data_IF_936001666500
#
_entry.id   IF_936001666500
#
_cell.length_a   1.000
_cell.length_b   1.000
_cell.length_c   1.000
_cell.angle_alpha   90.00
_cell.angle_beta   90.00
_cell.angle_gamma   90.00
#
_symmetry.space_group_name_H-M   'P 1'
#
loop_
_entity.id
_entity.type
_entity.pdbx_description
1 polymer ?
#
# COMPACT_ATOMS: atom_id res chain seq x y z
N UNK A 1 -3.50 6.75 -26.61
CA UNK A 1 -3.82 7.04 -25.23
C UNK A 1 -3.96 5.75 -24.07
N UNK A 2 -2.38 4.74 -24.30
CA UNK A 2 -2.40 4.00 -23.69
C UNK A 2 -0.94 4.14 -22.71
N UNK A 3 -0.49 4.45 -22.31
CA UNK A 3 0.21 4.79 -21.08
C UNK A 3 -0.10 5.21 -19.76
N UNK A 4 -1.34 5.64 -19.56
CA UNK A 4 -2.18 5.70 -18.67
C UNK A 4 -2.60 4.79 -17.83
N UNK A 5 -2.79 3.88 -18.59
CA UNK A 5 -3.89 2.78 -18.00
C UNK A 5 -2.65 1.77 -17.02
N UNK A 6 -1.81 1.31 -17.98
CA UNK A 6 -0.33 0.43 -17.44
C UNK A 6 0.08 0.57 -16.15
N UNK A 7 0.11 2.02 -15.67
CA UNK A 7 1.06 2.85 -14.59
C UNK A 7 0.08 2.91 -13.38
N UNK A 8 -0.69 2.73 -13.31
CA UNK A 8 -2.06 3.27 -11.89
C UNK A 8 -1.98 1.82 -11.02
N UNK A 9 -2.24 0.69 -12.00
CA UNK A 9 -1.71 -0.72 -11.11
C UNK A 9 -0.71 -0.89 -10.30
N UNK A 10 0.46 -0.32 -11.09
CA UNK A 10 1.75 -0.48 -10.77
C UNK A 10 2.19 0.32 -9.86
N UNK A 11 1.78 1.85 -9.78
CA UNK A 11 1.71 2.37 -8.89
C UNK A 11 1.54 2.51 -7.75
N UNK A 12 0.29 1.85 -7.15
CA UNK A 12 -0.50 1.19 -6.14
C UNK A 12 -0.17 0.41 -5.36
N UNK A 13 0.35 -1.09 -6.23
CA UNK A 13 1.43 -1.65 -5.79
C UNK A 13 2.90 -1.21 -4.86
N UNK A 14 3.22 -0.78 -5.55
CA UNK A 14 4.90 0.10 -5.07
C UNK A 14 4.44 1.00 -4.03
N UNK A 15 3.29 1.59 -3.51
CA UNK A 15 3.00 2.64 -2.43
C UNK A 15 2.72 1.47 -1.67
N UNK A 16 1.47 0.36 -1.76
CA UNK A 16 1.34 -0.34 -0.66
C UNK A 16 2.71 -1.00 0.01
N UNK A 17 4.03 -1.74 -1.14
CA UNK A 17 4.90 -2.60 -0.59
C UNK A 17 5.55 -1.65 0.54
N UNK A 18 5.76 -0.14 -0.10
CA UNK A 18 6.91 0.84 -0.10
C UNK A 18 6.09 1.04 2.12
N UNK A 19 4.37 1.04 2.19
CA UNK A 19 4.20 1.25 3.51
C UNK A 19 4.31 0.22 4.57
N UNK A 20 4.30 -1.56 3.80
CA UNK A 20 4.52 -2.18 4.30
C UNK A 20 5.93 -2.55 4.73
N UNK A 21 7.31 -1.76 4.21
CA UNK A 21 8.29 -2.05 4.34
C UNK A 21 8.60 -1.05 5.62
N UNK A 22 7.83 0.42 5.53
CA UNK A 22 7.97 1.05 6.39
C UNK A 22 7.60 0.87 8.02
N UNK A 23 6.35 -0.05 7.99
CA UNK A 23 5.75 -0.18 9.74
C UNK A 23 6.60 -1.47 9.80
N UNK A 24 7.27 -2.46 9.12
CA UNK A 24 7.97 -3.23 9.55
C UNK A 24 9.24 -2.61 10.49
N UNK A 25 9.28 -1.83 9.31
CA UNK A 25 10.81 -1.19 9.97
C UNK A 25 10.33 -0.57 11.45
N UNK A 26 9.28 0.37 11.45
CA UNK A 26 8.86 1.21 12.64
C UNK A 26 8.81 -0.09 13.43
N UNK A 27 7.78 -1.03 13.21
CA UNK A 27 7.40 -2.43 14.71
C UNK A 27 9.13 -2.32 15.21
N UNK A 28 10.11 -2.78 14.29
CA UNK A 28 11.53 -3.05 14.62
C UNK A 28 12.08 -2.30 15.56
N UNK A 29 11.51 -0.96 15.27
CA UNK A 29 12.67 0.13 15.88
C UNK A 29 11.41 0.20 17.19
N UNK A 30 10.51 -0.36 17.55
CA UNK A 30 9.50 0.05 18.79
C UNK A 30 8.47 1.37 18.70
N UNK A 31 8.18 1.74 17.57
CA UNK A 31 7.44 3.00 17.14
C UNK A 31 6.17 2.35 18.11
N UNK A 32 5.60 3.62 18.92
CA UNK A 32 4.15 4.00 19.15
C UNK A 32 3.09 3.20 18.46
N UNK A 33 1.75 2.50 19.15
CA UNK A 33 0.76 2.17 17.91
C UNK A 33 0.42 3.32 17.16
N UNK A 34 0.33 4.50 17.85
CA UNK A 34 -0.21 5.57 17.07
C UNK A 34 0.29 5.92 15.96
N UNK A 35 1.96 5.87 16.07
CA UNK A 35 2.70 6.00 14.68
C UNK A 35 2.53 5.12 13.73
N UNK A 36 1.72 3.84 13.86
CA UNK A 36 1.59 2.65 13.22
C UNK A 36 0.70 2.99 12.40
N UNK A 37 -0.39 3.44 13.12
CA UNK A 37 -2.04 3.74 12.59
C UNK A 37 -1.69 4.78 11.46
N UNK A 38 -1.14 6.14 12.12
CA UNK A 38 -1.07 7.10 10.87
C UNK A 38 -0.46 6.68 9.24
N UNK A 39 0.78 5.26 9.67
CA UNK A 39 1.14 4.76 8.57
C UNK A 39 0.37 3.75 7.79
N UNK A 40 -0.68 2.57 8.73
CA UNK A 40 -1.71 2.34 7.69
C UNK A 40 -2.73 3.16 7.16
N UNK A 41 -3.48 4.14 7.82
CA UNK A 41 -3.93 5.59 7.00
C UNK A 41 -3.48 5.80 5.56
N UNK A 42 -2.10 5.61 5.58
CA UNK A 42 -1.74 6.52 4.35
C UNK A 42 -2.24 5.22 2.88
N UNK A 43 -2.80 4.62 3.44
CA UNK A 43 -3.12 3.80 2.13
C UNK A 43 -4.86 3.46 2.65
N UNK A 44 -5.65 4.13 1.80
CA UNK A 44 -6.95 4.70 1.92
C UNK A 44 -7.97 3.66 1.59
N UNK A 45 -9.10 3.36 1.91
CA UNK A 45 -9.86 2.69 1.86
C UNK A 45 -10.56 1.76 0.40
N UNK A 46 -10.13 2.66 -0.19
CA UNK A 46 -10.84 2.48 -1.69
C UNK A 46 -9.28 2.21 -2.69
N UNK A 47 -8.46 2.56 -1.82
CA UNK A 47 -7.25 2.20 -2.65
C UNK A 47 -7.07 0.45 -1.73
N UNK A 48 -7.16 0.36 -0.58
CA UNK A 48 -7.46 -1.10 -0.20
C UNK A 48 -8.22 -2.23 -1.46
N UNK A 49 -9.28 -2.01 -1.45
CA UNK A 49 -10.35 -2.49 -2.05
C UNK A 49 -9.65 -2.62 -3.73
N UNK A 50 -9.43 -1.93 -4.20
CA UNK A 50 -8.33 -1.81 -5.54
C UNK A 50 -7.17 -2.80 -5.31
N UNK A 51 -6.54 -2.67 -4.23
CA UNK A 51 -5.14 -3.83 -3.83
C UNK A 51 -5.61 -5.14 -3.84
N UNK A 52 -6.80 -5.30 -3.03
CA UNK A 52 -7.27 -6.49 -3.56
C UNK A 52 -8.22 -7.24 -4.68
N UNK A 53 -8.65 -6.68 -5.58
CA UNK A 53 -8.71 -6.50 -6.85
C UNK A 53 -7.87 -7.22 -7.20
N UNK A 54 -7.04 -6.13 -7.64
CA UNK A 54 -5.58 -6.53 -8.43
C UNK A 54 -4.94 -8.23 -7.59
N UNK A 55 -4.73 -8.37 -6.54
CA UNK A 55 -4.16 -9.37 -6.10
C UNK A 55 -5.00 -10.63 -6.27
N UNK A 56 -6.55 -10.85 -6.45
CA UNK A 56 -7.36 -11.67 -7.29
C UNK A 56 -7.27 -12.20 -8.81
N UNK A 57 -6.81 -11.17 -9.78
CA UNK A 57 -6.73 -10.62 -10.87
C UNK A 57 -5.52 -11.40 -11.50
N UNK A 58 -4.25 -11.36 -10.42
CA UNK A 58 -2.32 -11.87 -10.64
C UNK A 58 -3.00 -13.65 -10.61
N UNK A 59 -3.68 -14.25 -10.26
CA UNK A 59 -3.62 -15.65 -9.64
C UNK A 59 -4.34 -16.58 -10.74
#
# INVERSE_FOLDING_TARGET
MNEVLISAPRRLLEKSQRIEAIMASMQATGAEEQQLQEIEEMITAPEQQQLETLKHNVN
#
